data_IF_872228069159
#
_entry.id   IF_872228069159
#
_cell.length_a   1.000
_cell.length_b   1.000
_cell.length_c   1.000
_cell.angle_alpha   90.00
_cell.angle_beta   90.00
_cell.angle_gamma   90.00
#
_symmetry.space_group_name_H-M   'P 1'
#
loop_
_entity.id
_entity.type
_entity.pdbx_description
1 polymer ?
#
# COMPACT_ATOMS: atom_id res chain seq x y z
N UNK A 1 -17.01 9.73 -4.22
CA UNK A 1 -17.90 8.74 -4.79
C UNK A 1 -16.90 7.86 -4.84
N UNK A 2 -17.34 6.85 -4.06
CA UNK A 2 -16.70 5.01 -4.08
C UNK A 2 -17.41 4.83 -5.88
N UNK A 3 -16.27 4.80 -6.54
CA UNK A 3 -16.16 4.54 -8.04
C UNK A 3 -16.23 2.76 -8.20
N UNK A 4 -16.53 2.42 -6.92
CA UNK A 4 -17.30 0.86 -6.86
C UNK A 4 -18.64 0.80 -7.15
N UNK A 5 -20.05 1.65 -6.92
CA UNK A 5 -20.85 1.70 -7.45
C UNK A 5 -21.57 2.04 -8.34
N UNK A 6 -20.50 2.97 -9.08
CA UNK A 6 -20.93 3.48 -10.76
C UNK A 6 -20.69 2.55 -11.90
N UNK A 7 -19.90 1.63 -11.83
CA UNK A 7 -19.75 0.54 -12.39
C UNK A 7 -20.69 -0.56 -12.50
N UNK A 8 -21.40 -0.96 -11.35
CA UNK A 8 -22.79 -1.74 -11.66
C UNK A 8 -23.91 -1.18 -12.50
N UNK A 9 -24.22 0.52 -12.37
CA UNK A 9 -25.13 0.79 -12.99
C UNK A 9 -25.10 0.94 -14.49
N UNK A 10 -23.35 1.19 -14.38
CA UNK A 10 -23.26 1.48 -16.19
C UNK A 10 -22.98 0.14 -17.05
N UNK A 11 -23.00 -1.08 -15.85
CA UNK A 11 -22.82 -2.24 -16.43
C UNK A 11 -24.51 -2.45 -16.66
N UNK A 12 -25.38 -2.35 -15.71
CA UNK A 12 -26.62 -2.53 -15.88
C UNK A 12 -27.42 -2.18 -16.99
N UNK A 13 -27.62 -0.41 -16.94
CA UNK A 13 -27.54 -0.03 -17.97
C UNK A 13 -27.60 -0.06 -19.16
N UNK A 14 -25.64 -0.43 -19.75
CA UNK A 14 -25.64 -0.86 -20.89
C UNK A 14 -26.33 -2.26 -21.42
N UNK A 15 -26.44 -3.12 -20.55
CA UNK A 15 -26.70 -4.26 -20.69
C UNK A 15 -28.17 -4.45 -21.00
N UNK A 16 -29.32 -3.37 -20.43
CA UNK A 16 -29.99 -3.10 -20.87
C UNK A 16 -30.13 -2.53 -22.15
N UNK A 17 -29.91 -1.29 -22.59
CA UNK A 17 -29.33 -0.85 -24.09
C UNK A 17 -28.90 -1.87 -25.13
N UNK A 18 -27.69 -2.25 -24.92
CA UNK A 18 -27.97 -3.90 -25.47
C UNK A 18 -29.16 -4.61 -26.07
N UNK A 19 -29.61 -4.93 -24.93
CA UNK A 19 -30.67 -5.94 -24.73
C UNK A 19 -31.96 -5.03 -26.02
N UNK A 20 -32.30 -3.86 -25.40
CA UNK A 20 -33.40 -2.99 -26.46
C UNK A 20 -32.49 -3.15 -27.80
N UNK A 21 -31.44 -3.25 -28.32
CA UNK A 21 -30.74 -3.01 -29.42
C UNK A 21 -30.97 -4.13 -30.12
N UNK A 22 -30.38 -5.40 -29.23
CA UNK A 22 -30.14 -6.88 -29.86
C UNK A 22 -32.17 -7.19 -30.02
N UNK A 23 -32.91 -6.70 -29.66
CA UNK A 23 -34.10 -7.24 -29.53
C UNK A 23 -35.30 -6.67 -30.45
N UNK A 24 -35.09 -5.64 -31.40
CA UNK A 24 -36.09 -4.88 -31.98
C UNK A 24 -37.36 -5.28 -32.06
N UNK A 25 -39.38 -4.91 -31.65
CA UNK A 25 -39.63 -5.30 -31.34
C UNK A 25 -40.34 -5.03 -32.81
N UNK A 26 -40.18 -6.26 -33.62
CA UNK A 26 -40.22 -6.28 -35.29
C UNK A 26 -41.85 -6.92 -35.36
N UNK A 27 -42.44 -7.72 -34.65
CA UNK A 27 -43.49 -8.81 -34.44
C UNK A 27 -44.07 -8.47 -32.77
N UNK A 28 -45.30 -8.41 -33.36
CA UNK A 28 -46.44 -8.33 -31.78
C UNK A 28 -46.10 -9.60 -30.97
N UNK A 29 -45.86 -9.27 -29.24
CA UNK A 29 -44.97 -10.11 -28.70
C UNK A 29 -45.63 -11.34 -28.43
N UNK A 30 -44.92 -12.18 -28.39
CA UNK A 30 -45.06 -13.44 -28.03
C UNK A 30 -45.52 -13.95 -26.65
N UNK A 31 -46.05 -14.29 -26.43
CA UNK A 31 -46.61 -14.39 -24.52
C UNK A 31 -44.99 -15.31 -24.01
N UNK A 32 -44.20 -15.63 -24.28
CA UNK A 32 -42.91 -15.89 -23.90
C UNK A 32 -41.87 -14.89 -23.94
N UNK A 33 -42.09 -13.88 -24.95
CA UNK A 33 -41.17 -12.53 -25.33
C UNK A 33 -41.77 -11.41 -24.02
N UNK A 34 -43.34 -11.88 -23.48
CA UNK A 34 -43.44 -10.45 -22.82
C UNK A 34 -43.13 -10.92 -21.13
N UNK A 35 -42.36 -12.77 -21.06
CA UNK A 35 -42.20 -13.44 -19.52
C UNK A 35 -40.70 -12.59 -19.49
N UNK A 36 -39.99 -12.68 -20.55
CA UNK A 36 -38.33 -12.55 -20.78
C UNK A 36 -38.37 -10.64 -20.71
N UNK A 37 -38.92 -9.97 -21.00
CA UNK A 37 -39.23 -8.62 -20.81
C UNK A 37 -39.42 -8.48 -19.43
N UNK A 38 -40.04 -9.00 -18.99
CA UNK A 38 -40.48 -8.58 -17.44
C UNK A 38 -39.59 -9.32 -16.64
N UNK A 39 -38.82 -10.45 -16.71
CA UNK A 39 -38.03 -10.68 -16.13
C UNK A 39 -36.47 -9.72 -15.92
N UNK A 40 -36.18 -9.29 -17.05
CA UNK A 40 -35.18 -8.32 -17.48
C UNK A 40 -35.26 -6.86 -16.69
N UNK A 41 -36.56 -6.12 -17.05
CA UNK A 41 -37.12 -5.51 -15.98
C UNK A 41 -37.32 -5.65 -14.32
N UNK A 42 -37.68 -7.17 -14.10
CA UNK A 42 -37.33 -7.10 -12.85
C UNK A 42 -36.15 -7.16 -12.15
N UNK A 43 -35.17 -7.67 -12.97
CA UNK A 43 -33.53 -7.69 -12.59
C UNK A 43 -33.08 -6.20 -12.09
N UNK A 44 -33.68 -5.44 -13.61
CA UNK A 44 -33.16 -4.24 -13.54
C UNK A 44 -33.92 -3.46 -11.96
N UNK A 45 -34.97 -3.66 -11.33
CA UNK A 45 -35.12 -3.00 -10.48
C UNK A 45 -34.75 -3.74 -9.46
N UNK A 46 -34.21 -4.54 -9.47
CA UNK A 46 -33.41 -5.11 -8.71
C UNK A 46 -31.83 -4.39 -8.05
N UNK A 47 -31.66 -4.63 -9.26
CA UNK A 47 -30.05 -3.51 -9.21
C UNK A 47 -30.50 -2.22 -8.55
N UNK A 48 -31.35 -1.59 -9.49
CA UNK A 48 -31.64 -0.15 -9.03
C UNK A 48 -31.94 0.48 -7.37
N UNK A 49 -32.68 -1.09 -6.58
CA UNK A 49 -33.19 -0.81 -5.65
C UNK A 49 -31.64 -1.37 -4.74
N UNK A 50 -30.63 -2.27 -5.00
CA UNK A 50 -29.79 -2.70 -4.74
C UNK A 50 -28.70 -1.21 -4.64
N UNK A 51 -28.75 -0.73 -5.42
CA UNK A 51 -27.93 1.05 -5.44
C UNK A 51 -28.00 1.99 -4.59
N UNK A 52 -29.56 2.24 -4.84
CA UNK A 52 -30.49 3.30 -4.04
C UNK A 52 -30.27 3.17 -2.44
N UNK A 53 -30.37 1.81 -1.99
CA UNK A 53 -29.44 1.14 -0.81
C UNK A 53 -28.40 1.55 -0.64
N UNK A 54 -27.66 1.10 -1.07
CA UNK A 54 -25.76 1.61 -0.47
C UNK A 54 -25.69 2.96 -0.78
N UNK A 55 -26.17 3.94 -1.14
CA UNK A 55 -25.74 5.17 -1.93
C UNK A 55 -26.92 6.07 -1.62
N UNK A 56 -28.16 5.93 -0.56
CA UNK A 56 -29.08 6.62 -0.27
C UNK A 56 -29.82 6.10 0.72
N UNK A 57 -29.63 5.44 1.77
CA UNK A 57 -30.23 4.47 2.55
C UNK A 57 -31.63 5.37 3.61
N UNK A 58 -31.27 6.30 3.16
CA UNK A 58 -32.49 6.94 3.82
C UNK A 58 -34.08 6.82 3.00
N UNK A 59 -33.58 6.50 1.68
CA UNK A 59 -34.51 6.59 0.30
C UNK A 59 -34.86 5.00 0.10
N UNK A 60 -33.90 4.31 0.71
CA UNK A 60 -34.19 2.91 0.23
C UNK A 60 -35.97 2.38 0.86
N UNK A 61 -36.16 2.65 2.22
CA UNK A 61 -37.45 2.09 2.46
C UNK A 61 -38.96 2.86 1.60
N UNK A 62 -38.48 4.40 1.55
CA UNK A 62 -39.65 4.53 0.66
C UNK A 62 -39.59 4.07 -1.07
N UNK A 63 -38.74 3.80 -1.72
CA UNK A 63 -38.70 3.69 -2.53
C UNK A 63 -38.81 1.61 -3.04
N UNK A 64 -38.97 0.72 -1.76
CA UNK A 64 -39.27 -0.43 -1.48
C UNK A 64 -40.63 -0.30 -1.57
N UNK A 65 -41.62 0.77 -0.29
CA UNK A 65 -43.14 0.55 -0.97
C UNK A 65 -43.58 1.31 -1.78
N UNK A 66 -42.39 2.27 -2.60
CA UNK A 66 -42.78 2.70 -4.21
C UNK A 66 -43.12 1.03 -5.14
N UNK A 67 -42.39 0.18 -4.18
CA UNK A 67 -42.10 -1.13 -5.33
C UNK A 67 -43.20 -2.33 -5.49
N UNK A 68 -43.61 -2.35 -3.86
CA UNK A 68 -44.86 -2.79 -3.09
C UNK A 68 -46.20 -2.39 -3.65
N UNK A 69 -46.24 -0.64 -3.68
CA UNK A 69 -47.48 0.34 -3.86
C UNK A 69 -47.97 -0.08 -5.64
N UNK A 70 -46.51 -0.04 -6.08
CA UNK A 70 -46.87 -0.68 -7.95
C UNK A 70 -47.44 -2.05 -8.23
N UNK A 71 -46.95 -3.21 -7.51
CA UNK A 71 -47.24 -4.31 -7.57
C UNK A 71 -48.50 -4.19 -6.88
N UNK A 72 -48.98 -3.86 -6.08
CA UNK A 72 -50.38 -3.66 -5.11
C UNK A 72 -51.41 -3.46 -6.28
N UNK A 73 -50.62 -2.12 -6.81
CA UNK A 73 -51.34 -1.26 -8.13
C UNK A 73 -51.81 -1.95 -9.49
N UNK A 74 -51.40 -2.53 -9.68
CA UNK A 74 -51.34 -3.73 -10.83
C UNK A 74 -52.25 -4.76 -10.14
N UNK A 75 -51.91 -5.27 -9.58
CA UNK A 75 -53.00 -6.34 -9.35
C UNK A 75 -54.36 -5.80 -8.28
N UNK A 76 -54.87 -4.51 -7.87
CA UNK A 76 -55.88 -4.16 -7.73
C UNK A 76 -56.81 -3.45 -8.72
N UNK A 77 -55.83 -2.81 -9.44
CA UNK A 77 -56.43 -1.58 -10.07
C UNK A 77 -56.27 -2.02 -11.78
N UNK A 78 -56.22 -3.50 -12.39
CA UNK A 78 -56.13 -3.66 -13.74
C UNK A 78 -57.43 -4.22 -13.64
N UNK A 79 -57.94 -3.70 -14.65
CA UNK A 79 -59.23 -3.94 -15.04
C UNK A 79 -59.38 -5.47 -15.69
N UNK A 80 -58.42 -5.53 -16.36
CA UNK A 80 -58.36 -7.32 -16.71
C UNK A 80 -57.56 -8.20 -15.65
N UNK A 81 -57.85 -9.61 -15.63
CA UNK A 81 -57.17 -10.14 -14.57
C UNK A 81 -55.62 -10.42 -15.21
N UNK A 82 -54.79 -9.62 -14.00
CA UNK A 82 -53.43 -9.67 -14.59
C UNK A 82 -52.89 -10.79 -14.24
N UNK A 83 -51.62 -10.93 -15.31
CA UNK A 83 -51.16 -12.40 -16.06
C UNK A 83 -50.12 -12.56 -14.61
N UNK A 84 -50.46 -13.13 -13.59
CA UNK A 84 -50.10 -13.68 -12.29
C UNK A 84 -48.43 -14.10 -12.74
N UNK A 85 -48.36 -15.12 -14.10
CA UNK A 85 -47.22 -15.33 -14.25
C UNK A 85 -46.33 -14.39 -14.43
N UNK A 86 -46.12 -13.15 -15.53
CA UNK A 86 -45.60 -12.01 -15.80
C UNK A 86 -45.01 -11.27 -14.53
N UNK A 87 -46.47 -10.66 -13.54
CA UNK A 87 -45.87 -10.23 -12.21
C UNK A 87 -44.80 -11.17 -11.44
N UNK A 88 -45.21 -12.80 -11.36
CA UNK A 88 -44.56 -13.11 -10.21
C UNK A 88 -43.33 -13.33 -10.85
N UNK A 89 -42.93 -13.78 -12.38
CA UNK A 89 -41.19 -13.41 -13.08
C UNK A 89 -40.63 -12.52 -12.79
N UNK A 90 -41.22 -11.39 -13.06
CA UNK A 90 -40.85 -9.86 -12.54
C UNK A 90 -40.51 -10.03 -11.24
N UNK A 91 -40.97 -10.04 -10.14
CA UNK A 91 -40.59 -10.20 -9.04
C UNK A 91 -39.44 -10.99 -8.22
N UNK A 92 -39.59 -12.54 -8.94
CA UNK A 92 -38.26 -13.27 -8.97
C UNK A 92 -37.16 -12.24 -9.59
N UNK A 93 -37.45 -12.08 -10.75
CA UNK A 93 -36.07 -11.48 -11.19
C UNK A 93 -35.48 -10.41 -10.83
N UNK A 94 -36.56 -9.12 -10.05
CA UNK A 94 -35.81 -8.47 -9.05
C UNK A 94 -35.27 -8.60 -8.11
N UNK A 95 -35.26 -10.24 -7.25
CA UNK A 95 -35.12 -10.23 -5.99
C UNK A 95 -33.74 -11.33 -6.57
N UNK A 96 -33.48 -11.80 -7.70
CA UNK A 96 -31.98 -12.30 -8.25
C UNK A 96 -31.41 -11.08 -8.80
N UNK A 97 -31.67 -10.02 -9.33
CA UNK A 97 -31.02 -9.13 -10.01
C UNK A 97 -30.28 -8.57 -8.83
N UNK A 98 -30.94 -8.16 -7.39
CA UNK A 98 -30.28 -8.02 -6.12
C UNK A 98 -29.36 -8.25 -5.38
N UNK A 99 -29.80 -10.10 -5.32
CA UNK A 99 -28.77 -10.90 -5.03
C UNK A 99 -27.20 -10.70 -5.70
N UNK A 100 -28.03 -10.89 -6.68
CA UNK A 100 -26.44 -11.10 -7.62
C UNK A 100 -25.17 -9.64 -7.56
N UNK A 101 -26.26 -7.99 -7.53
CA UNK A 101 -25.66 -7.11 -7.17
C UNK A 101 -24.99 -7.51 -6.16
N UNK A 102 -25.31 -7.79 -5.01
CA UNK A 102 -24.77 -7.60 -3.86
C UNK A 102 -23.53 -9.18 -3.73
N UNK A 103 -23.62 -9.89 -4.41
CA UNK A 103 -22.67 -11.06 -4.74
C UNK A 103 -21.69 -10.46 -5.48
N UNK A 104 -21.61 -9.46 -6.43
CA UNK A 104 -20.67 -8.77 -7.40
C UNK A 104 -19.80 -7.75 -6.51
N UNK A 105 -20.82 -6.95 -5.72
CA UNK A 105 -20.40 -5.73 -5.04
C UNK A 105 -19.36 -6.68 -3.63
N UNK A 106 -19.55 -7.63 -3.27
CA UNK A 106 -18.82 -8.44 -2.14
C UNK A 106 -17.35 -9.08 -2.75
N UNK A 107 -17.84 -9.26 -4.67
CA UNK A 107 -16.38 -9.90 -5.03
C UNK A 107 -15.83 -8.58 -5.10
N UNK A 108 -15.74 -7.61 -5.98
CA UNK A 108 -15.80 -6.65 -6.42
C UNK A 108 -14.65 -5.62 -5.00
N UNK A 109 -15.42 -6.08 -4.16
CA UNK A 109 -14.80 -5.33 -2.71
C UNK A 109 -13.36 -6.21 -2.66
N UNK A 110 -13.43 -7.86 -3.02
CA UNK A 110 -12.27 -8.43 -2.41
C UNK A 110 -11.55 -8.35 -3.31
N UNK A 111 -12.18 -8.22 -4.77
CA UNK A 111 -11.26 -7.88 -5.74
C UNK A 111 -9.97 -6.75 -5.64
N UNK A 112 -10.99 -5.74 -5.20
CA UNK A 112 -10.10 -4.21 -5.15
C UNK A 112 -9.11 -4.31 -3.53
N UNK A 113 -9.61 -5.03 -2.95
CA UNK A 113 -8.59 -4.90 -1.60
C UNK A 113 -7.60 -5.76 -1.46
N UNK A 114 -7.51 -6.92 -2.65
CA UNK A 114 -6.26 -7.81 -2.60
C UNK A 114 -4.89 -7.18 -3.17
N UNK A 115 -5.09 -5.56 -3.94
CA UNK A 115 -4.22 -4.76 -4.23
C UNK A 115 -3.48 -3.87 -2.68
N UNK A 116 -4.39 -3.87 -1.71
CA UNK A 116 -4.42 -2.41 -0.35
C UNK A 116 -4.24 -3.46 0.55
N UNK A 117 -4.78 -5.22 1.03
CA UNK A 117 -4.19 -5.64 1.91
C UNK A 117 -2.72 -6.44 1.34
N UNK A 118 -2.59 -6.16 0.44
CA UNK A 118 -0.92 -6.77 -0.43
C UNK A 118 0.33 -5.66 0.69
N UNK A 119 -0.23 -4.67 0.24
CA UNK A 119 1.12 -3.45 0.99
C UNK A 119 0.55 -3.79 2.28
N UNK A 120 -0.82 -3.54 2.87
CA UNK A 120 -1.38 -3.49 4.22
C UNK A 120 -0.93 -4.62 4.92
N UNK A 121 -0.83 -5.58 4.26
CA UNK A 121 0.09 -7.09 5.28
C UNK A 121 1.27 -6.96 5.42
N UNK A 122 2.16 -6.33 4.36
CA UNK A 122 3.45 -5.96 4.33
C UNK A 122 4.10 -5.00 5.34
N UNK A 123 2.83 -4.14 5.72
CA UNK A 123 3.14 -3.05 6.76
C UNK A 123 2.76 -3.73 8.06
N UNK A 124 2.09 -4.20 8.23
CA UNK A 124 1.63 -5.15 9.72
C UNK A 124 2.44 -6.31 9.81
N UNK A 125 2.84 -7.30 8.83
CA UNK A 125 4.24 -8.19 9.21
C UNK A 125 5.42 -7.09 9.68
N UNK A 126 6.01 -5.72 9.43
CA UNK A 126 6.82 -5.05 9.77
C UNK A 126 6.53 -4.50 10.87
N UNK A 127 4.79 -4.24 11.45
CA UNK A 127 5.02 -3.16 12.45
C UNK A 127 5.06 -4.43 13.45
N UNK A 128 4.70 -5.64 12.95
CA UNK A 128 4.80 -7.06 14.24
C UNK A 128 5.54 -7.26 14.45
N UNK A 129 6.96 -7.35 13.18
CA UNK A 129 8.56 -7.77 14.01
C UNK A 129 8.97 -6.30 14.39
N UNK A 130 8.42 -5.54 14.44
CA UNK A 130 9.06 -3.93 15.43
C UNK A 130 8.51 -4.41 16.74
N UNK A 131 7.38 -4.86 16.81
CA UNK A 131 6.87 -4.95 18.31
C UNK A 131 7.50 -6.16 18.86
N UNK A 132 8.19 -7.07 18.38
CA UNK A 132 8.96 -8.55 18.14
C UNK A 132 10.48 -8.02 18.78
N UNK A 133 10.87 -6.99 18.01
CA UNK A 133 12.10 -6.58 18.56
C UNK A 133 12.05 -5.59 19.80
N UNK A 134 11.46 -5.15 19.79
CA UNK A 134 10.47 -3.93 21.48
C UNK A 134 10.84 -4.77 22.44
N UNK A 135 9.80 -5.82 22.73
CA UNK A 135 9.58 -6.57 23.42
C UNK A 135 11.04 -7.88 23.79
N UNK A 136 11.79 -7.92 22.36
CA UNK A 136 13.15 -8.36 22.85
C UNK A 136 13.73 -7.09 23.01
N UNK A 137 14.42 -6.15 23.08
CA UNK A 137 14.42 -5.06 23.93
C UNK A 137 14.47 -4.96 25.28
N UNK A 138 13.39 -4.52 25.73
CA UNK A 138 12.07 -4.80 27.10
C UNK A 138 12.79 -5.89 27.78
N UNK A 139 12.32 -7.44 27.31
CA UNK A 139 13.19 -8.52 27.97
C UNK A 139 14.54 -8.35 28.53
N UNK A 140 15.94 -7.56 27.54
CA UNK A 140 17.05 -7.59 27.55
C UNK A 140 17.44 -6.68 29.11
N UNK A 141 16.34 -5.64 29.02
CA UNK A 141 16.79 -4.57 30.12
C UNK A 141 16.64 -5.03 31.09
N UNK A 142 15.16 -6.35 31.24
CA UNK A 142 14.89 -6.47 32.46
C UNK A 142 15.94 -7.82 33.19
N UNK A 143 16.14 -8.67 31.93
CA UNK A 143 17.31 -9.23 32.17
C UNK A 143 18.44 -8.70 32.68
N UNK A 144 18.97 -7.72 32.48
CA UNK A 144 20.31 -6.92 32.99
C UNK A 144 19.46 -6.01 34.68
N UNK A 145 18.31 -5.86 34.71
CA UNK A 145 17.38 -5.46 36.02
C UNK A 145 17.73 -6.61 36.99
N UNK A 146 17.25 -7.90 36.63
CA UNK A 146 17.47 -8.96 37.55
C UNK A 146 19.12 -9.10 38.03
N UNK A 147 19.62 -8.98 36.93
CA UNK A 147 21.00 -9.64 37.35
C UNK A 147 21.92 -8.31 38.28
N UNK A 148 21.58 -6.98 38.11
CA UNK A 148 22.07 -6.05 38.97
C UNK A 148 21.26 -5.97 40.37
N UNK A 149 20.32 -6.97 40.35
CA UNK A 149 19.57 -7.54 41.45
C UNK A 149 20.26 -8.06 42.47
N UNK A 150 20.70 -8.96 41.89
CA UNK A 150 21.36 -10.32 42.00
C UNK A 150 22.71 -9.64 42.43
N UNK A 151 23.60 -9.48 41.72
CA UNK A 151 24.91 -8.49 42.08
C UNK A 151 24.66 -7.94 43.81
N UNK A 152 23.84 -6.81 43.60
CA UNK A 152 23.21 -6.36 44.68
C UNK A 152 22.93 -6.81 45.86
N UNK A 153 22.49 -8.35 45.74
CA UNK A 153 21.85 -8.86 46.94
C UNK A 153 23.18 -10.08 47.68
N UNK A 154 24.28 -10.28 46.16
CA UNK A 154 24.98 -10.91 46.44
C UNK A 154 26.68 -9.87 47.55
N UNK A 155 26.53 -8.89 47.07
CA UNK A 155 27.34 -7.82 47.65
C UNK A 155 26.60 -7.82 49.76
N UNK A 156 25.56 -7.43 49.36
CA UNK A 156 25.19 -7.17 51.25
C UNK A 156 25.31 -8.41 51.82
N UNK A 157 25.42 -9.69 51.15
CA UNK A 157 25.65 -10.80 51.77
C UNK A 157 26.91 -10.85 52.25
N UNK A 158 28.26 -10.77 51.41
CA UNK A 158 29.61 -10.09 51.69
C UNK A 158 29.99 -9.64 52.90
N UNK A 159 28.95 -8.04 52.99
CA UNK A 159 29.29 -7.28 53.86
C UNK A 159 28.55 -7.71 55.28
N UNK A 160 27.33 -8.89 55.19
CA UNK A 160 27.50 -9.10 56.86
C UNK A 160 27.88 -10.49 57.43
N UNK A 161 28.52 -11.39 56.48
CA UNK A 161 30.07 -12.14 56.56
C UNK A 161 31.40 -11.46 56.69
N UNK A 162 31.60 -10.35 56.73
CA UNK A 162 32.26 -9.77 57.37
C UNK A 162 32.14 -8.94 58.33
N UNK A 163 31.97 -9.95 59.40
CA UNK A 163 31.75 -9.47 60.60
C UNK A 163 33.28 -8.61 61.27
N UNK A 164 33.11 -7.71 61.78
CA UNK A 164 34.61 -7.19 62.72
C UNK A 164 34.72 -7.95 63.75
N UNK A 165 35.73 -9.26 63.00
CA UNK A 165 36.33 -9.62 64.45
C UNK A 165 37.52 -8.68 64.52
N UNK A 166 37.29 -7.60 65.41
CA UNK A 166 38.36 -7.39 66.58
C UNK A 166 39.95 -6.99 66.26
N UNK A 167 39.95 -5.49 66.32
CA UNK A 167 41.24 -5.22 67.07
C UNK A 167 41.40 -3.84 67.36
N UNK A 168 40.84 -3.88 68.53
CA UNK A 168 41.22 -2.33 69.13
C UNK A 168 42.24 -2.16 68.70
N UNK A 169 43.06 -0.90 68.41
CA UNK A 169 44.01 -0.19 68.63
C UNK A 169 44.01 1.51 68.31
N UNK A 170 44.13 2.19 69.66
CA UNK A 170 44.23 3.10 69.77
C UNK A 170 45.18 4.17 68.82
N UNK A 171 43.96 5.43 69.27
CA UNK A 171 45.27 6.81 68.57
C UNK A 171 45.08 6.97 66.79
N UNK A 172 45.14 7.40 66.02
CA UNK A 172 45.50 9.28 66.65
C UNK A 172 44.80 10.08 65.29
N UNK A 173 44.25 11.30 65.31
CA UNK A 173 44.04 12.30 64.42
C UNK A 173 44.61 11.76 62.99
N UNK A 174 43.61 12.65 62.03
CA UNK A 174 43.61 13.80 61.46
C UNK A 174 42.39 14.24 60.49
N UNK A 175 41.71 14.77 60.86
CA UNK A 175 40.87 15.61 59.89
C UNK A 175 41.09 16.56 58.30
N UNK A 176 40.48 15.43 57.19
CA UNK A 176 40.13 17.01 56.69
C UNK A 176 38.74 16.44 55.89
N UNK A 177 37.69 17.21 56.14
CA UNK A 177 37.70 18.67 55.07
C UNK A 177 36.71 18.26 53.52
N UNK A 178 35.54 17.77 53.98
CA UNK A 178 34.46 18.47 53.39
C UNK A 178 34.42 19.53 52.49
N UNK A 179 34.55 18.91 50.96
CA UNK A 179 34.36 20.01 49.70
C UNK A 179 32.87 19.63 49.34
N UNK A 180 31.89 20.44 49.75
CA UNK A 180 30.92 20.60 48.78
C UNK A 180 30.94 21.43 47.44
N UNK A 181 30.95 20.63 45.88
CA UNK A 181 30.54 21.67 45.18
C UNK A 181 29.19 22.21 45.00
N UNK A 182 28.80 22.79 45.89
CA UNK A 182 27.85 23.33 44.79
C UNK A 182 27.73 23.82 43.19
N UNK A 183 27.26 23.61 42.39
CA UNK A 183 26.91 24.08 41.18
C UNK A 183 25.64 24.60 40.84
N UNK A 184 25.40 25.45 41.00
CA UNK A 184 23.79 26.76 40.76
C UNK A 184 24.02 27.53 39.90
N UNK A 185 23.57 27.30 38.89
CA UNK A 185 23.17 28.52 38.24
C UNK A 185 24.00 29.95 37.68
N UNK A 186 24.60 29.99 36.42
CA UNK A 186 24.71 31.03 35.87
C UNK A 186 23.50 31.03 34.15
N UNK A 187 22.55 32.33 34.75
CA UNK A 187 21.63 32.26 33.56
C UNK A 187 22.40 33.70 33.04
N UNK A 188 22.17 33.69 31.52
CA UNK A 188 22.10 35.17 30.91
C UNK A 188 23.79 35.98 30.25
N UNK A 189 23.40 35.50 28.88
CA UNK A 189 23.86 36.89 27.96
C UNK A 189 24.06 36.43 26.79
N UNK A 190 24.04 37.21 25.54
CA UNK A 190 22.72 37.95 24.66
C UNK A 190 22.79 37.63 23.74
N UNK A 191 21.67 37.69 22.95
CA UNK A 191 21.15 37.89 21.37
C UNK A 191 22.88 38.21 21.02
N UNK A 192 23.20 37.45 19.57
CA UNK A 192 24.15 38.22 18.64
C UNK A 192 23.48 37.19 17.52
N UNK A 193 22.73 38.29 16.69
CA UNK A 193 22.08 37.79 14.99
C UNK A 193 23.03 37.49 14.35
N UNK A 194 23.62 36.09 13.88
CA UNK A 194 24.46 35.80 12.48
C UNK A 194 23.37 34.69 12.42
N UNK A 195 22.16 34.46 11.80
CA UNK A 195 21.83 33.28 11.48
C UNK A 195 22.55 32.79 10.05
N UNK A 196 23.93 32.23 10.25
CA UNK A 196 24.53 31.18 9.33
C UNK A 196 23.83 30.42 9.37
N UNK A 197 23.08 29.59 8.14
CA UNK A 197 22.41 28.54 7.98
C UNK A 197 23.62 27.27 8.91
N UNK A 198 22.64 26.49 9.84
CA UNK A 198 23.34 25.75 10.96
C UNK A 198 23.72 24.44 9.98
N UNK A 199 24.91 23.80 9.64
CA UNK A 199 24.91 22.76 9.21
C UNK A 199 23.69 21.66 9.60
N UNK A 200 22.79 21.28 8.60
CA UNK A 200 22.33 20.10 8.75
C UNK A 200 22.94 18.91 9.38
N UNK A 201 22.81 18.59 10.69
CA UNK A 201 23.58 17.06 11.08
C UNK A 201 22.91 16.14 10.47
N UNK A 202 23.33 15.63 9.10
CA UNK A 202 23.39 15.09 8.52
C UNK A 202 23.66 13.42 9.87
N UNK A 203 22.54 12.79 10.48
CA UNK A 203 22.52 11.55 11.27
C UNK A 203 23.12 10.66 10.33
N UNK A 204 24.40 10.43 10.12
CA UNK A 204 25.20 9.46 9.48
C UNK A 204 24.86 8.57 10.97
N UNK A 205 23.96 7.60 10.56
CA UNK A 205 24.47 6.34 10.94
C UNK A 205 25.59 5.53 10.20
N UNK A 206 26.57 5.71 10.69
CA UNK A 206 27.60 5.14 10.14
C UNK A 206 27.60 4.12 11.29
N UNK A 207 26.97 2.42 10.67
CA UNK A 207 27.31 0.93 11.17
C UNK A 207 26.86 0.08 9.86
N UNK A 208 27.92 -0.05 8.76
CA UNK A 208 27.91 -1.25 8.46
C UNK A 208 29.46 -1.21 7.08
N UNK A 209 30.73 -0.12 7.41
CA UNK A 209 31.54 0.33 6.55
C UNK A 209 32.83 -0.02 7.24
N UNK A 210 32.42 -0.95 8.55
CA UNK A 210 33.95 -1.49 8.99
C UNK A 210 34.52 -2.67 9.17
N UNK A 211 34.09 -3.91 7.78
CA UNK A 211 34.81 -4.96 7.32
C UNK A 211 35.20 -4.53 6.38
N UNK A 212 34.97 -3.74 5.00
CA UNK A 212 35.75 -3.21 3.76
C UNK A 212 37.63 -3.24 3.95
N UNK A 213 38.06 -2.52 4.96
CA UNK A 213 39.21 -2.65 4.61
C UNK A 213 40.27 -3.89 4.91
N UNK A 214 39.92 -4.82 4.95
CA UNK A 214 40.31 -6.28 5.07
C UNK A 214 40.66 -7.17 4.11
N UNK A 215 39.54 -6.72 3.30
CA UNK A 215 39.99 -7.65 1.99
C UNK A 215 40.66 -6.94 1.13
N UNK A 216 41.60 -7.13 0.55
CA UNK A 216 42.39 -6.50 -0.63
C UNK A 216 41.72 -5.84 -1.43
N UNK A 217 41.66 -4.34 -1.24
CA UNK A 217 40.49 -4.27 -2.66
C UNK A 217 41.46 -3.07 -3.37
N UNK A 218 41.68 -4.29 -5.11
CA UNK A 218 42.41 -3.89 -6.16
C UNK A 218 41.34 -3.11 -6.40
N UNK A 219 42.41 -1.64 -7.30
CA UNK A 219 41.61 -0.58 -7.84
C UNK A 219 39.79 -0.68 -8.43
N UNK A 220 39.58 -1.37 -8.77
CA UNK A 220 38.52 -1.81 -9.69
C UNK A 220 37.33 -2.43 -8.52
N UNK A 221 37.40 -2.41 -7.33
CA UNK A 221 36.51 -2.86 -6.64
C UNK A 221 36.31 -1.71 -5.95
N UNK A 222 36.94 -0.49 -5.55
CA UNK A 222 36.66 0.81 -5.58
C UNK A 222 35.63 1.77 -6.75
N UNK A 223 35.48 1.56 -8.26
CA UNK A 223 34.80 2.13 -8.88
C UNK A 223 33.55 1.55 -8.80
N UNK A 224 33.21 0.20 -8.91
CA UNK A 224 32.40 -0.71 -8.24
C UNK A 224 31.32 -0.23 -6.98
N UNK A 225 32.45 -0.16 -6.17
CA UNK A 225 31.84 0.86 -4.78
C UNK A 225 31.29 2.20 -4.75
N UNK A 226 31.59 3.02 -6.15
CA UNK A 226 31.01 4.19 -5.90
C UNK A 226 30.11 4.32 -6.89
N UNK A 227 29.93 3.32 -7.79
CA UNK A 227 28.56 2.97 -8.61
C UNK A 227 27.48 2.88 -7.72
N UNK A 228 27.68 1.87 -6.85
CA UNK A 228 26.74 0.93 -5.92
C UNK A 228 26.16 1.99 -4.99
N UNK A 229 27.30 3.20 -4.58
CA UNK A 229 26.70 3.65 -3.27
C UNK A 229 25.99 5.09 -4.66
N UNK A 230 26.52 5.13 -5.92
CA UNK A 230 25.27 6.61 -6.21
C UNK A 230 24.21 5.99 -6.99
N UNK A 231 23.85 4.47 -7.02
CA UNK A 231 22.68 3.78 -7.13
C UNK A 231 21.85 3.47 -5.77
N UNK A 232 22.36 3.49 -4.90
CA UNK A 232 21.98 3.37 -3.09
C UNK A 232 21.05 5.13 -2.75
N UNK A 233 22.04 6.16 -3.13
CA UNK A 233 21.97 7.68 -3.68
C UNK A 233 20.25 8.06 -3.81
N UNK A 234 20.48 7.47 -5.40
CA UNK A 234 19.32 7.69 -6.46
C UNK A 234 18.11 6.84 -5.58
N UNK A 235 18.18 5.77 -5.09
CA UNK A 235 17.15 4.85 -4.46
C UNK A 235 16.65 5.85 -2.98
N UNK A 236 17.53 6.21 -2.09
CA UNK A 236 17.06 6.45 -1.33
C UNK A 236 16.18 8.04 -1.62
N UNK A 237 16.76 9.04 -2.94
CA UNK A 237 16.43 10.30 -3.45
C UNK A 237 14.86 9.96 -3.74
N UNK A 238 14.68 8.80 -4.08
CA UNK A 238 13.28 8.44 -4.90
C UNK A 238 12.36 8.12 -3.95
N UNK A 239 12.59 7.43 -2.71
CA UNK A 239 11.87 7.09 -1.36
C UNK A 239 11.92 8.30 -0.71
N UNK A 240 12.66 9.58 -0.67
CA UNK A 240 12.23 11.07 -0.02
C UNK A 240 11.37 11.27 -1.07
N UNK A 241 11.48 11.21 -2.15
CA UNK A 241 10.35 12.03 -2.72
C UNK A 241 8.98 11.70 -2.68
N UNK A 242 9.06 10.51 -2.85
CA UNK A 242 7.77 9.42 -2.08
C UNK A 242 6.91 10.09 -1.05
N UNK A 243 7.92 9.89 -0.16
CA UNK A 243 6.86 10.25 1.18
C UNK A 243 6.72 11.65 1.16
N UNK A 244 7.45 12.81 0.64
CA UNK A 244 6.70 13.61 0.64
C UNK A 244 5.66 14.04 -0.54
N UNK A 245 5.21 13.40 -1.48
CA UNK A 245 4.00 13.17 -2.06
C UNK A 245 2.80 12.53 -1.49
N UNK A 246 3.05 11.43 -0.43
CA UNK A 246 2.82 11.12 0.59
C UNK A 246 1.84 12.07 1.61
N UNK A 247 2.60 13.01 2.08
CA UNK A 247 2.12 13.58 2.74
C UNK A 247 1.82 15.15 1.97
N UNK A 248 1.76 15.04 0.63
CA UNK A 248 1.55 16.41 0.07
C UNK A 248 -0.06 15.78 -0.35
N UNK A 249 0.24 14.88 -0.64
CA UNK A 249 -1.73 14.26 -1.01
C UNK A 249 -2.66 14.00 0.17
N UNK A 250 -2.12 13.57 1.40
CA UNK A 250 -2.61 14.20 2.83
C UNK A 250 -3.18 15.36 3.16
N UNK A 251 -2.86 16.43 2.47
CA UNK A 251 -2.97 17.28 2.51
C UNK A 251 -4.13 18.09 1.24
N UNK A 252 -3.68 17.67 0.29
CA UNK A 252 -4.98 17.74 -0.60
C UNK A 252 -5.98 17.06 -0.48
N UNK A 253 -5.95 15.90 0.51
CA UNK A 253 -7.34 15.31 0.79
C UNK A 253 -7.90 16.39 1.87
N UNK A 254 -7.34 17.01 2.59
CA UNK A 254 -7.64 17.55 3.63
C UNK A 254 -8.10 19.10 3.59
N UNK A 255 -7.97 19.47 2.67
CA UNK A 255 -8.63 20.08 1.67
C UNK A 255 -9.28 20.39 0.66
N UNK A 256 -10.03 19.09 0.40
CA UNK A 256 -11.13 18.55 -0.07
C UNK A 256 -10.62 18.01 -1.77
N UNK A 257 -9.46 18.54 -2.22
CA UNK A 257 -9.16 18.54 -3.46
C UNK A 257 -8.55 16.77 -4.20
N UNK A 258 -9.76 16.39 -4.62
CA UNK A 258 -9.41 14.79 -5.02
C UNK A 258 -8.88 14.87 -5.68
N UNK A 259 -8.64 15.68 -6.84
CA UNK A 259 -7.60 15.50 -8.50
C UNK A 259 -6.70 15.77 -8.09
N UNK A 260 -6.33 16.62 -7.27
CA UNK A 260 -4.87 16.74 -6.96
C UNK A 260 -4.26 15.10 -5.87
N UNK A 261 -5.27 14.72 -5.03
CA UNK A 261 -4.76 14.05 -4.45
C UNK A 261 -4.60 12.59 -5.04
N UNK A 262 -5.49 12.53 -6.63
CA UNK A 262 -4.81 11.17 -7.80
C UNK A 262 -4.08 11.58 -8.16
N UNK A 263 -3.53 13.13 -8.58
CA UNK A 263 -2.16 13.12 -9.38
C UNK A 263 -1.04 12.55 -8.45
N UNK A 264 -0.86 13.00 -7.18
CA UNK A 264 0.31 12.74 -5.98
C UNK A 264 0.01 11.43 -5.82
N UNK A 265 -1.00 10.66 -5.98
CA UNK A 265 -1.15 8.69 -5.69
C UNK A 265 -0.58 8.65 -6.94
N UNK A 266 -0.73 9.09 -8.49
CA UNK A 266 0.35 8.71 -9.49
C UNK A 266 1.94 8.78 -9.19
N UNK A 267 2.19 9.99 -8.65
CA UNK A 267 3.41 10.03 -8.33
C UNK A 267 4.18 9.10 -6.93
N UNK A 268 3.69 8.81 -5.79
CA UNK A 268 3.61 7.72 -5.05
C UNK A 268 3.97 6.37 -5.97
N UNK A 269 2.90 6.06 -6.60
CA UNK A 269 3.37 5.23 -7.41
C UNK A 269 4.94 4.90 -8.06
N UNK A 270 4.96 5.75 -8.70
CA UNK A 270 5.82 6.31 -9.72
C UNK A 270 7.29 6.34 -8.74
N UNK A 271 7.61 6.91 -7.86
CA UNK A 271 8.39 6.98 -7.19
C UNK A 271 8.79 5.46 -6.44
N UNK A 272 7.56 4.87 -6.11
CA UNK A 272 8.02 3.55 -5.31
C UNK A 272 8.60 2.64 -6.68
N UNK A 273 8.40 2.99 -7.45
CA UNK A 273 8.65 1.97 -8.84
C UNK A 273 10.12 2.40 -9.31
N UNK A 274 10.38 3.88 -9.10
CA UNK A 274 12.06 4.02 -9.00
C UNK A 274 13.00 3.92 -8.10
N UNK A 275 12.64 3.95 -6.86
CA UNK A 275 13.33 3.20 -5.67
C UNK A 275 13.35 2.11 -5.76
N UNK A 276 12.60 0.62 -5.93
CA UNK A 276 12.54 -0.74 -6.60
C UNK A 276 13.36 -0.48 -7.40
N UNK A 277 13.45 -0.29 -8.68
CA UNK A 277 14.76 -0.35 -9.54
C UNK A 277 15.68 -0.16 -9.56
N UNK A 278 16.00 1.06 -8.85
CA UNK A 278 17.33 0.86 -8.19
C UNK A 278 18.35 0.41 -7.61
N UNK A 279 17.10 0.02 -6.36
CA UNK A 279 17.43 -1.41 -5.43
C UNK A 279 17.87 -2.63 -6.28
N UNK A 280 17.37 -3.27 -7.28
CA UNK A 280 17.50 -4.46 -8.12
C UNK A 280 18.52 -4.11 -8.74
N UNK A 281 18.53 -3.35 -9.22
CA UNK A 281 20.21 -2.82 -9.89
C UNK A 281 21.44 -2.78 -9.48
N UNK A 282 21.45 -2.17 -8.38
CA UNK A 282 22.41 -1.84 -7.23
C UNK A 282 22.55 -3.79 -6.27
N UNK A 283 22.08 -4.45 -6.10
CA UNK A 283 21.64 -5.73 -6.13
C UNK A 283 22.24 -6.71 -7.13
N UNK A 284 22.21 -6.16 -8.64
CA UNK A 284 22.26 -7.12 -10.02
C UNK A 284 24.23 -7.32 -10.08
N UNK A 285 24.47 -5.57 -9.34
CA UNK A 285 25.67 -4.85 -9.77
C UNK A 285 26.57 -6.25 -8.73
N UNK A 286 26.40 -5.88 -7.76
CA UNK A 286 26.91 -6.94 -6.41
C UNK A 286 26.73 -8.19 -6.80
N UNK A 287 25.89 -8.81 -7.62
CA UNK A 287 25.84 -10.61 -7.95
C UNK A 287 27.10 -10.21 -9.20
N UNK A 288 26.90 -9.75 -9.98
CA UNK A 288 27.57 -9.70 -11.25
C UNK A 288 29.50 -8.90 -10.70
N UNK A 289 29.24 -8.46 -9.74
CA UNK A 289 30.87 -8.30 -8.84
C UNK A 289 31.48 -9.54 -8.60
N UNK A 290 30.39 -10.13 -8.01
CA UNK A 290 30.75 -11.26 -7.30
C UNK A 290 31.32 -12.45 -7.68
N UNK A 291 30.26 -12.39 -9.35
CA UNK A 291 30.82 -13.79 -10.21
C UNK A 291 32.21 -13.36 -10.40
N UNK A 292 32.41 -12.00 -11.21
CA UNK A 292 33.50 -11.65 -11.52
C UNK A 292 34.93 -12.02 -11.03
N UNK A 293 34.87 -12.15 -9.66
CA UNK A 293 35.89 -12.23 -8.42
C UNK A 293 36.06 -13.53 -8.36
N UNK A 294 35.02 -14.40 -8.95
CA UNK A 294 34.99 -16.07 -8.66
C UNK A 294 34.66 -16.75 -9.64
N UNK A 295 35.79 -16.87 -10.85
CA UNK A 295 35.31 -16.56 -12.37
C UNK A 295 35.49 -18.78 -12.20
N UNK A 296 35.88 -18.93 -11.34
CA UNK A 296 36.43 -20.67 -10.96
C UNK A 296 35.25 -21.90 -10.03
N UNK A 297 34.61 -21.12 -9.05
CA UNK A 297 33.94 -22.00 -8.19
C UNK A 297 32.38 -22.39 -8.89
N UNK A 298 31.74 -21.58 -9.81
CA UNK A 298 30.23 -22.12 -9.95
C UNK A 298 30.25 -22.67 -11.28
N UNK A 299 31.18 -23.19 -12.03
CA UNK A 299 31.26 -24.09 -13.25
C UNK A 299 31.33 -25.52 -12.84
N UNK A 300 31.75 -25.85 -11.28
CA UNK A 300 32.13 -27.48 -11.04
C UNK A 300 30.37 -28.14 -10.47
N UNK A 301 29.58 -27.23 -10.04
CA UNK A 301 28.51 -27.80 -8.89
C UNK A 301 26.88 -27.79 -9.94
N UNK A 302 26.89 -26.95 -11.06
CA UNK A 302 25.91 -27.56 -12.15
C UNK A 302 26.08 -28.66 -13.15
N UNK A 303 27.24 -29.61 -12.67
CA UNK A 303 27.18 -30.52 -13.44
C UNK A 303 27.49 -31.98 -12.59
N UNK A 304 26.87 -31.80 -11.33
CA UNK A 304 27.37 -32.72 -10.35
C UNK A 304 26.16 -33.25 -9.25
N UNK A 305 24.57 -32.44 -9.99
CA UNK A 305 23.43 -32.64 -8.82
C UNK A 305 22.09 -32.85 -9.90
N UNK A 306 22.48 -33.88 -10.25
CA UNK A 306 21.08 -34.64 -10.97
C UNK A 306 21.00 -35.66 -9.38
N UNK A 307 20.30 -35.30 -8.57
CA UNK A 307 19.57 -36.58 -7.82
C UNK A 307 18.59 -37.37 -8.87
N UNK A 308 19.45 -38.48 -8.92
CA UNK A 308 18.35 -39.53 -9.51
C UNK A 308 17.36 -40.16 -7.92
N UNK A 309 16.05 -39.45 -7.83
CA UNK A 309 14.91 -39.36 -6.86
C UNK A 309 14.70 -40.81 -7.09
N UNK A 310 14.96 -41.36 -6.58
CA UNK A 310 14.39 -43.26 -6.58
C UNK A 310 13.52 -43.88 -5.93
N UNK A 311 12.23 -42.99 -6.34
CA UNK A 311 10.94 -43.84 -6.46
C UNK A 311 10.68 -44.78 -6.39
N UNK A 312 10.81 -45.59 -5.01
CA UNK A 312 9.74 -46.97 -5.40
C UNK A 312 8.51 -46.91 -5.06
N UNK A 313 7.72 -47.70 -6.27
CA UNK A 313 6.31 -47.98 -5.82
C UNK A 313 5.01 -47.33 -6.27
N UNK A 314 4.46 -47.47 -7.35
CA UNK A 314 3.24 -48.21 -7.45
C UNK A 314 3.28 -48.61 -8.92
N UNK A 315 3.21 -49.70 -8.82
CA UNK A 315 2.98 -50.37 -10.11
C UNK A 315 1.31 -50.30 -10.67
N UNK A 316 1.22 -49.74 -12.25
CA UNK A 316 -0.46 -49.39 -12.71
C UNK A 316 -0.01 -49.41 -14.09
N UNK A 317 -0.41 -50.54 -14.88
CA UNK A 317 -0.90 -50.62 -16.63
C UNK A 317 -0.63 -49.73 -17.35
N UNK A 318 -0.30 -50.16 -18.57
CA UNK A 318 0.32 -49.79 -19.56
C UNK A 318 -0.21 -49.11 -20.62
N UNK A 319 -0.14 -47.88 -20.88
CA UNK A 319 -0.61 -47.33 -22.57
C UNK A 319 0.28 -46.86 -23.19
N UNK A 320 0.14 -47.02 -24.85
CA UNK A 320 1.79 -46.72 -25.08
C UNK A 320 1.62 -44.99 -25.85
N UNK A 321 1.80 -44.12 -25.42
CA UNK A 321 2.16 -42.72 -25.59
C UNK A 321 3.36 -42.63 -26.94
N UNK A 322 2.96 -41.83 -27.67
CA UNK A 322 3.96 -42.03 -28.97
C UNK A 322 4.99 -41.17 -29.15
N UNK A 323 6.28 -42.05 -29.19
CA UNK A 323 7.44 -41.12 -29.51
C UNK A 323 7.23 -39.61 -30.20
N UNK A 324 7.52 -38.64 -29.79
CA UNK A 324 7.64 -37.53 -30.12
C UNK A 324 8.84 -36.40 -30.06
N UNK A 325 9.59 -36.81 -30.86
CA UNK A 325 11.51 -36.04 -30.73
C UNK A 325 11.49 -34.79 -31.14
N UNK A 326 11.97 -34.09 -30.36
CA UNK A 326 12.48 -32.48 -30.46
C UNK A 326 12.03 -31.48 -30.08
N UNK A 327 12.22 -31.26 -28.99
CA UNK A 327 12.36 -29.76 -28.65
C UNK A 327 13.47 -29.19 -27.79
N UNK A 328 13.91 -28.28 -28.45
CA UNK A 328 15.17 -27.46 -28.71
C UNK A 328 14.67 -25.98 -27.13
N UNK A 329 15.80 -26.23 -26.61
CA UNK A 329 15.99 -24.95 -25.29
C UNK A 329 15.11 -24.24 -26.05
N UNK A 330 13.83 -23.38 -25.56
CA UNK A 330 13.25 -22.61 -25.30
C UNK A 330 13.87 -21.11 -24.31
N UNK A 331 14.69 -20.53 -24.53
CA UNK A 331 14.96 -19.33 -24.04
C UNK A 331 13.46 -18.85 -23.01
N UNK A 332 13.30 -19.22 -22.26
CA UNK A 332 12.65 -18.14 -21.43
C UNK A 332 12.13 -16.75 -21.68
N UNK A 333 11.41 -15.92 -22.04
CA UNK A 333 10.86 -14.94 -22.72
C UNK A 333 10.80 -13.82 -21.50
N UNK A 334 11.92 -13.29 -21.05
CA UNK A 334 11.56 -12.01 -20.24
C UNK A 334 10.28 -11.32 -20.49
N UNK A 335 9.38 -11.26 -19.84
CA UNK A 335 8.22 -10.77 -19.44
C UNK A 335 8.57 -9.10 -20.09
N UNK A 336 7.96 -8.61 -21.19
CA UNK A 336 8.33 -7.25 -22.24
C UNK A 336 7.33 -6.49 -21.42
N UNK A 337 7.18 -6.11 -19.56
CA UNK A 337 6.87 -5.22 -19.28
C UNK A 337 7.08 -3.74 -19.38
N UNK A 338 7.77 -3.53 -20.51
CA UNK A 338 7.80 -1.84 -21.23
C UNK A 338 7.62 -1.75 -22.37
N UNK A 339 6.97 -2.43 -22.84
CA UNK A 339 6.42 -1.89 -24.31
C UNK A 339 4.66 -2.33 -24.24
N UNK A 340 4.19 -2.82 -23.35
CA UNK A 340 3.24 -2.78 -22.88
C UNK A 340 2.60 -0.85 -22.05
N UNK A 341 3.60 -0.30 -21.70
CA UNK A 341 3.23 1.07 -21.36
C UNK A 341 3.59 1.70 -21.89
N UNK A 342 4.50 1.63 -23.48
CA UNK A 342 4.66 2.42 -24.37
C UNK A 342 3.55 2.38 -25.63
N UNK A 343 3.11 1.71 -26.00
CA UNK A 343 1.97 1.47 -26.91
C UNK A 343 0.40 2.06 -26.18
N UNK A 344 0.13 2.50 -25.03
CA UNK A 344 -0.82 3.46 -24.45
C UNK A 344 -0.87 4.89 -24.45
N UNK A 345 0.31 5.22 -24.59
CA UNK A 345 0.87 6.97 -24.50
C UNK A 345 0.88 7.28 -26.48
N UNK A 346 0.52 6.53 -27.25
CA UNK A 346 0.67 6.52 -28.94
C UNK A 346 -0.66 7.04 -29.39
N UNK A 347 -1.75 7.97 -28.18
CA UNK A 347 -2.69 7.68 -28.94
C UNK A 347 -3.14 9.27 -28.01
N UNK A 348 -3.20 9.76 -27.17
CA UNK A 348 -3.41 11.15 -26.56
C UNK A 348 -2.20 12.24 -26.90
N UNK A 349 -3.35 12.76 -27.73
CA UNK A 349 -2.93 14.33 -28.52
C UNK A 349 -2.27 15.65 -27.28
N UNK A 350 -1.50 16.24 -27.28
CA UNK A 350 -0.65 16.93 -26.72
C UNK A 350 -1.77 17.80 -26.34
N UNK A 351 -1.72 17.33 -24.41
CA UNK A 351 -2.94 18.04 -23.91
C UNK A 351 -2.49 19.70 -24.24
N UNK A 352 -3.06 20.71 -25.08
CA UNK A 352 -2.87 21.78 -25.00
C UNK A 352 -2.68 22.83 -24.19
N UNK A 353 -1.97 23.35 -23.11
CA UNK A 353 -2.17 24.10 -22.07
C UNK A 353 -2.31 24.99 -22.68
N UNK A 354 -3.28 25.87 -21.89
CA UNK A 354 -3.96 26.86 -21.81
C UNK A 354 -3.13 27.89 -22.06
N UNK A 355 -3.22 28.78 -22.44
CA UNK A 355 -2.06 29.74 -22.65
C UNK A 355 -1.89 30.71 -21.39
N UNK A 356 -0.88 30.64 -20.86
CA UNK A 356 -0.72 31.39 -19.23
C UNK A 356 -1.23 33.15 -20.06
N UNK A 357 -2.64 33.88 -19.37
CA UNK A 357 -2.41 35.00 -19.71
C UNK A 357 -1.22 36.09 -18.96
N UNK A 358 -1.52 36.93 -19.70
CA UNK A 358 -0.32 37.85 -19.67
C UNK A 358 0.00 38.46 -18.55
N UNK A 359 1.46 38.57 -17.39
CA UNK A 359 1.33 39.08 -16.47
C UNK A 359 1.57 40.65 -16.26
N UNK A 360 0.73 41.18 -17.35
CA UNK A 360 0.58 42.87 -17.99
C UNK A 360 -0.43 42.70 -16.60
N UNK A 361 -0.33 43.82 -15.46
CA UNK A 361 -0.84 44.76 -14.58
C UNK A 361 -2.06 44.03 -13.70
N UNK A 362 -1.39 43.87 -12.49
CA UNK A 362 -2.41 43.57 -11.51
C UNK A 362 -2.25 44.87 -10.77
N UNK A 363 -2.27 46.48 -10.87
CA UNK A 363 -2.52 47.42 -10.05
C UNK A 363 -3.32 47.22 -8.85
N UNK A 364 -3.11 47.04 -7.68
CA UNK A 364 -3.51 47.17 -6.08
C UNK A 364 -4.61 47.94 -6.14
N UNK A 365 -5.62 48.36 -6.75
CA UNK A 365 -6.68 49.71 -6.19
C UNK A 365 -7.10 49.55 -4.78
N UNK A 366 -6.77 49.72 -3.99
CA UNK A 366 -7.14 49.91 -2.63
C UNK A 366 -8.47 50.59 -2.38
N UNK A 367 -9.67 50.66 -2.47
CA UNK A 367 -10.85 50.98 -2.13
C UNK A 367 -11.29 50.38 -0.96
N UNK A 368 -10.75 50.90 0.15
CA UNK A 368 -11.44 51.17 1.55
C UNK A 368 -12.25 51.72 1.49
N UNK A 369 -13.95 51.46 0.78
CA UNK A 369 -14.69 52.19 1.67
C UNK A 369 -15.51 51.93 2.87
N UNK A 370 -15.19 52.88 3.96
CA UNK A 370 -16.48 53.20 5.21
C UNK A 370 -16.93 53.04 4.60
N UNK A 371 -18.02 52.29 5.68
CA UNK A 371 -19.59 52.93 5.25
C UNK A 371 -19.43 53.55 6.90
N UNK A 372 -20.16 54.72 7.15
CA UNK A 372 -20.58 55.08 8.24
C UNK A 372 -21.50 56.58 7.74
N UNK A 373 -22.70 56.51 7.80
CA UNK A 373 -23.40 57.80 8.36
C UNK A 373 -25.03 57.62 8.60
N UNK A 374 -25.13 57.20 9.75
CA UNK A 374 -26.91 56.90 10.07
C UNK A 374 -27.00 57.74 11.42
N UNK A 375 -27.10 59.17 11.72
CA UNK A 375 -27.54 59.63 12.87
C UNK A 375 -27.99 61.72 12.64
#
# INVERSE_FOLDING_TARGET
MPLAVTLPILCALGARIAFTLLNPPLTPPSPSEELIDGAVQGAFQGVLLQYVSSEHPVFAPALALAFVGRIASIVYFADAPPDMQVVGTTGIAAVVGFALTQLISLAAEEWMDGDELSIGRRHSRRRERELARESAREARKEHMRARLREINARERDRDRSRSPSVRSRSLERVSPRRSYVTRARSASLPRTEHTTVPPTLITETTSTTLTMEQMGYTGLGRLLDLELANLRKKAATAEADRRRCKEERKWALAQGDKARAEQLAWQVKRYAAMAESYTREADRKIIEATRANHPGQLSATAAASTPTQANPYYGGELDPVPSDNGRRASEVPYPDYMNKLRKDIKGKAPMRYPDRPNADGFAFDSGWQTSKAYA
#
